data_IF_846739419398
#
_entry.id   IF_846739419398
#
_cell.length_a   1.000
_cell.length_b   1.000
_cell.length_c   1.000
_cell.angle_alpha   90.00
_cell.angle_beta   90.00
_cell.angle_gamma   90.00
#
_symmetry.space_group_name_H-M   'P 1'
#
loop_
_entity.id
_entity.type
_entity.pdbx_description
1 polymer ?
#
# COMPACT_ATOMS: atom_id res chain seq x y z
N UNK A 1 -41.68 11.32 0.64
CA UNK A 1 -41.27 12.35 1.33
C UNK A 1 -39.80 12.52 1.07
N UNK A 2 -39.74 13.84 -0.01
CA UNK A 2 -38.05 14.24 -0.69
C UNK A 2 -37.43 14.04 0.87
N UNK A 3 -36.05 13.57 1.11
CA UNK A 3 -34.92 13.86 1.71
C UNK A 3 -34.77 15.44 1.32
N UNK A 4 -35.14 16.45 2.43
CA UNK A 4 -34.78 17.65 2.43
C UNK A 4 -32.88 17.77 2.46
N UNK A 5 -32.34 18.18 1.60
CA UNK A 5 -30.85 18.37 1.27
C UNK A 5 -30.56 19.45 1.43
N UNK A 6 -29.94 20.03 1.95
CA UNK A 6 -28.89 21.35 2.12
C UNK A 6 -27.98 21.82 0.66
N UNK A 7 -28.03 22.09 -0.07
CA UNK A 7 -27.13 22.51 -1.18
C UNK A 7 -25.22 22.35 -1.03
N UNK A 8 -24.96 21.96 -1.62
CA UNK A 8 -23.29 21.61 -1.81
C UNK A 8 -22.45 22.82 -1.52
N UNK A 9 -23.30 23.75 -2.28
CA UNK A 9 -22.41 25.39 -1.66
C UNK A 9 -22.85 26.39 -0.42
N UNK A 10 -23.82 25.81 -0.24
CA UNK A 10 -24.74 26.00 1.31
C UNK A 10 -23.69 25.71 1.96
N UNK A 11 -22.89 24.41 2.62
CA UNK A 11 -22.42 23.50 2.96
C UNK A 11 -20.67 24.30 3.21
N UNK A 12 -20.56 24.84 2.01
CA UNK A 12 -19.08 25.59 1.38
C UNK A 12 -19.23 26.48 2.38
N UNK A 13 -20.01 27.65 2.23
CA UNK A 13 -20.12 28.86 2.87
C UNK A 13 -20.19 28.47 4.17
N UNK A 14 -20.94 27.82 5.19
CA UNK A 14 -21.15 27.81 5.84
C UNK A 14 -19.76 27.16 6.68
N UNK A 15 -19.09 26.61 6.21
CA UNK A 15 -17.70 25.68 6.89
C UNK A 15 -16.56 26.91 6.84
N UNK A 16 -16.90 27.39 5.69
CA UNK A 16 -15.89 28.66 5.55
C UNK A 16 -15.91 29.75 7.05
N UNK A 17 -17.40 30.02 7.14
CA UNK A 17 -17.95 31.13 8.35
C UNK A 17 -17.60 30.54 9.74
N UNK A 18 -17.60 28.92 9.67
CA UNK A 18 -17.64 28.57 10.59
C UNK A 18 -15.63 28.98 11.07
N UNK A 19 -14.65 28.31 10.11
CA UNK A 19 -13.66 28.36 10.39
C UNK A 19 -12.97 29.50 10.37
N UNK A 20 -13.64 31.01 10.43
CA UNK A 20 -13.41 32.61 10.82
C UNK A 20 -13.75 32.30 12.26
N UNK A 21 -14.48 31.34 12.88
CA UNK A 21 -15.03 31.75 14.48
C UNK A 21 -14.14 30.69 15.05
N UNK A 22 -13.84 30.87 16.90
CA UNK A 22 -13.51 30.05 17.52
C UNK A 22 -13.71 28.99 17.85
N UNK A 23 -12.99 28.34 17.90
CA UNK A 23 -13.66 26.41 17.87
C UNK A 23 -14.90 26.16 18.74
N UNK A 24 -14.85 27.62 20.11
CA UNK A 24 -15.97 27.30 20.88
C UNK A 24 -16.70 28.88 21.51
N UNK A 25 -17.13 28.70 20.69
CA UNK A 25 -17.84 30.28 20.70
C UNK A 25 -19.52 29.87 20.68
N UNK A 26 -20.47 30.86 21.42
CA UNK A 26 -22.06 30.71 20.78
C UNK A 26 -21.91 30.82 19.38
N UNK A 27 -22.08 31.97 18.85
CA UNK A 27 -22.00 32.46 17.28
C UNK A 27 -21.91 30.95 16.19
N UNK A 28 -21.02 30.19 16.56
CA UNK A 28 -21.10 29.06 15.55
C UNK A 28 -22.29 28.29 15.99
N UNK A 29 -22.89 27.95 16.85
CA UNK A 29 -24.04 27.68 17.45
C UNK A 29 -25.07 27.73 16.74
N UNK A 30 -25.47 29.45 16.86
CA UNK A 30 -26.19 30.39 16.51
C UNK A 30 -26.46 29.77 14.66
N UNK A 31 -25.07 30.36 13.91
CA UNK A 31 -24.84 29.56 12.45
C UNK A 31 -25.82 28.62 12.07
N UNK A 32 -24.88 27.31 13.22
CA UNK A 32 -25.55 26.10 12.72
C UNK A 32 -27.19 26.07 13.11
N UNK A 33 -28.24 26.62 14.07
CA UNK A 33 -29.42 26.56 14.10
C UNK A 33 -29.93 27.38 13.18
N UNK A 34 -29.33 28.66 12.86
CA UNK A 34 -30.05 29.58 12.06
C UNK A 34 -30.12 28.54 10.20
N UNK A 35 -29.27 27.85 9.87
CA UNK A 35 -28.81 27.22 8.66
C UNK A 35 -29.83 26.07 8.82
N UNK A 36 -29.74 25.14 10.35
CA UNK A 36 -30.89 24.28 10.11
C UNK A 36 -32.13 24.35 9.99
N UNK A 37 -32.59 25.52 10.53
CA UNK A 37 -34.25 26.39 10.25
C UNK A 37 -34.37 26.44 8.92
N UNK A 38 -33.23 27.57 8.44
CA UNK A 38 -33.36 27.32 7.08
C UNK A 38 -33.55 26.74 5.68
N UNK A 39 -33.26 25.74 6.01
CA UNK A 39 -32.99 24.56 5.54
C UNK A 39 -34.48 23.20 5.79
N UNK A 40 -35.17 23.50 7.16
CA UNK A 40 -36.15 22.60 7.36
C UNK A 40 -35.42 21.25 8.02
N UNK A 41 -34.03 21.36 8.61
CA UNK A 41 -33.39 20.43 8.98
C UNK A 41 -32.97 20.63 10.20
N UNK A 42 -32.86 19.23 11.14
CA UNK A 42 -31.99 19.51 12.24
C UNK A 42 -30.50 19.94 12.12
N UNK A 43 -30.47 20.62 13.21
CA UNK A 43 -28.92 20.93 13.31
C UNK A 43 -27.70 19.51 13.59
N UNK A 44 -28.38 18.29 13.90
CA UNK A 44 -27.55 17.30 13.97
C UNK A 44 -27.69 16.87 12.52
N UNK A 45 -28.53 17.02 11.37
CA UNK A 45 -28.24 16.90 10.00
C UNK A 45 -27.64 17.86 9.67
N UNK A 46 -27.15 19.12 9.44
CA UNK A 46 -25.89 19.96 9.42
C UNK A 46 -24.76 19.11 9.87
N UNK A 47 -24.29 19.22 11.60
CA UNK A 47 -23.03 18.13 11.76
C UNK A 47 -22.85 17.51 11.22
N UNK A 48 -23.55 16.02 11.04
CA UNK A 48 -23.50 15.15 9.76
C UNK A 48 -23.24 15.45 8.06
N UNK A 49 -23.81 16.61 7.74
CA UNK A 49 -23.86 16.90 6.43
C UNK A 49 -21.95 17.69 6.65
N UNK A 50 -21.64 18.41 7.33
CA UNK A 50 -20.34 19.16 7.44
C UNK A 50 -19.48 17.92 7.84
N UNK A 51 -19.32 17.32 8.46
CA UNK A 51 -18.35 15.95 9.30
C UNK A 51 -18.17 15.25 8.15
N UNK A 52 -19.50 14.49 7.13
CA UNK A 52 -19.36 13.99 5.94
C UNK A 52 -18.54 14.44 4.54
N UNK A 53 -17.72 15.53 4.72
CA UNK A 53 -16.90 16.52 3.52
C UNK A 53 -15.30 15.97 4.20
N UNK A 54 -14.92 16.28 5.48
CA UNK A 54 -13.83 16.68 5.67
C UNK A 54 -13.34 14.92 5.77
N UNK A 55 -13.57 13.99 5.53
CA UNK A 55 -13.16 12.98 5.15
C UNK A 55 -13.09 12.09 3.65
N UNK A 56 -12.17 12.40 2.78
CA UNK A 56 -12.70 11.28 1.88
C UNK A 56 -12.27 9.70 2.20
N UNK A 57 -13.68 9.20 1.94
CA UNK A 57 -13.85 8.07 2.19
C UNK A 57 -12.72 7.17 1.67
N UNK A 58 -12.10 6.27 2.50
CA UNK A 58 -11.98 5.79 2.03
C UNK A 58 -12.49 4.06 1.17
N UNK A 59 -12.05 4.20 0.13
CA UNK A 59 -12.78 3.09 -0.60
C UNK A 59 -12.39 1.55 -0.36
N UNK A 60 -11.11 1.87 0.58
CA UNK A 60 -10.36 0.67 0.47
C UNK A 60 -11.33 -0.19 1.98
N UNK A 61 -11.05 -1.41 1.99
CA UNK A 61 -11.71 -2.39 3.24
C UNK A 61 -10.76 -1.89 4.47
N UNK A 62 -10.75 -2.18 5.50
CA UNK A 62 -9.84 -1.90 6.52
C UNK A 62 -8.88 -2.90 6.60
N UNK A 63 -8.86 -4.15 6.52
CA UNK A 63 -7.83 -5.48 5.81
C UNK A 63 -7.35 -5.16 4.28
N UNK A 64 -7.43 -3.44 4.20
CA UNK A 64 -6.47 -3.32 2.31
C UNK A 64 -5.13 -3.64 2.70
N UNK A 65 -4.21 -4.10 1.75
CA UNK A 65 -2.82 -4.68 2.09
C UNK A 65 -2.46 -5.58 2.89
N UNK A 66 -3.11 -6.01 3.47
CA UNK A 66 -2.78 -7.20 4.56
C UNK A 66 -3.06 -8.28 4.23
N UNK A 67 -2.08 -9.72 4.11
CA UNK A 67 -2.74 -10.69 3.89
C UNK A 67 -3.46 -11.88 4.88
N UNK A 68 -4.36 -12.72 4.78
CA UNK A 68 -5.62 -12.88 4.99
C UNK A 68 -5.29 -13.96 5.28
N UNK A 69 -4.80 -14.99 4.33
CA UNK A 69 -4.50 -16.75 4.98
C UNK A 69 -2.99 -16.34 5.29
N UNK A 70 -2.13 -15.76 5.39
CA UNK A 70 -0.69 -15.54 6.12
C UNK A 70 -0.13 -14.39 6.74
N UNK A 71 0.97 -14.51 7.42
CA UNK A 71 1.59 -13.35 8.24
C UNK A 71 1.89 -12.62 7.10
N UNK A 72 2.43 -11.29 7.22
CA UNK A 72 2.71 -10.28 6.46
C UNK A 72 4.32 -11.04 6.02
N UNK A 73 4.74 -11.55 6.77
CA UNK A 73 6.20 -11.53 7.29
C UNK A 73 6.75 -13.17 5.76
N UNK A 74 5.74 -14.04 5.98
CA UNK A 74 5.86 -15.18 5.36
C UNK A 74 5.53 -14.50 3.68
N UNK A 75 4.40 -13.98 3.38
CA UNK A 75 4.09 -13.64 2.07
C UNK A 75 4.95 -12.59 1.87
N UNK A 76 5.29 -11.80 2.53
CA UNK A 76 6.87 -11.12 1.61
C UNK A 76 8.21 -11.53 1.49
N UNK A 77 8.44 -12.64 2.39
CA UNK A 77 9.36 -13.85 2.22
C UNK A 77 9.57 -14.55 0.99
N UNK A 78 8.33 -15.22 0.69
CA UNK A 78 7.59 -15.43 -0.78
C UNK A 78 8.02 -14.88 -1.89
N UNK A 79 7.35 -13.68 -1.83
CA UNK A 79 7.37 -13.05 -2.61
C UNK A 79 8.82 -12.15 -2.89
N UNK A 80 9.98 -12.08 -2.19
CA UNK A 80 10.93 -11.83 -2.12
C UNK A 80 11.89 -13.16 -3.51
N UNK A 81 11.55 -14.33 -2.87
CA UNK A 81 12.13 -15.40 -3.56
C UNK A 81 11.60 -15.85 -4.93
N UNK A 82 9.96 -15.73 -5.28
CA UNK A 82 9.59 -15.25 -6.67
C UNK A 82 10.10 -13.92 -7.02
N UNK A 83 10.47 -13.28 -6.97
CA UNK A 83 11.00 -11.94 -7.74
C UNK A 83 12.60 -12.29 -7.89
N UNK A 84 13.24 -12.61 -6.84
CA UNK A 84 14.93 -13.23 -7.25
C UNK A 84 14.62 -14.24 -8.52
N UNK A 85 13.82 -15.37 -8.19
CA UNK A 85 13.74 -16.35 -9.20
C UNK A 85 13.59 -15.78 -11.01
N UNK A 86 12.76 -14.97 -10.52
CA UNK A 86 12.10 -13.41 -12.06
C UNK A 86 13.76 -12.86 -12.54
N UNK A 87 14.15 -12.25 -11.82
CA UNK A 87 15.73 -11.26 -11.97
C UNK A 87 16.73 -12.51 -12.88
N UNK A 88 16.94 -13.86 -11.77
CA UNK A 88 17.82 -14.57 -11.77
C UNK A 88 17.53 -15.04 -13.62
N UNK A 89 16.34 -15.57 -13.87
CA UNK A 89 15.67 -16.45 -15.25
C UNK A 89 15.58 -15.00 -16.35
N UNK A 90 16.30 -13.93 -15.76
CA UNK A 90 15.73 -12.35 -17.20
C UNK A 90 16.88 -12.96 -18.09
N UNK A 91 16.51 -12.91 -19.28
CA UNK A 91 17.51 -13.08 -20.67
C UNK A 91 17.60 -11.49 -21.00
N UNK A 92 18.48 -11.50 -22.24
CA UNK A 92 19.12 -10.36 -23.11
C UNK A 92 17.76 -9.43 -23.63
N UNK A 93 16.57 -10.43 -23.66
CA UNK A 93 15.96 -9.53 -24.31
C UNK A 93 14.25 -8.98 -23.22
N UNK A 94 14.85 -9.33 -22.11
CA UNK A 94 13.92 -8.97 -21.27
C UNK A 94 12.61 -9.91 -20.53
N UNK A 95 13.19 -10.84 -21.13
CA UNK A 95 12.29 -12.53 -21.26
C UNK A 95 12.31 -13.36 -19.41
N UNK A 96 11.41 -13.32 -18.44
CA UNK A 96 11.66 -14.25 -17.27
C UNK A 96 10.62 -15.25 -17.55
N UNK A 97 10.66 -16.19 -16.18
CA UNK A 97 10.05 -16.69 -16.13
C UNK A 97 8.62 -15.96 -15.67
N UNK A 98 7.60 -16.79 -15.95
CA UNK A 98 6.28 -16.48 -15.24
C UNK A 98 6.15 -16.34 -13.71
N UNK A 99 5.04 -15.62 -13.12
CA UNK A 99 5.08 -15.80 -11.86
C UNK A 99 4.65 -17.23 -11.37
N UNK A 100 3.25 -18.00 -12.03
CA UNK A 100 3.32 -19.22 -11.87
C UNK A 100 4.09 -20.33 -12.00
N UNK A 101 4.90 -20.37 -13.06
CA UNK A 101 6.36 -21.07 -13.03
C UNK A 101 7.28 -21.32 -11.85
N UNK A 102 7.10 -19.65 -11.08
CA UNK A 102 8.17 -19.69 -10.26
C UNK A 102 7.90 -19.90 -8.75
N UNK A 103 6.32 -20.03 -8.72
CA UNK A 103 5.42 -20.72 -7.70
C UNK A 103 5.58 -21.90 -7.33
N UNK A 104 5.36 -22.63 -8.94
CA UNK A 104 5.23 -24.31 -9.09
C UNK A 104 6.98 -24.50 -8.43
N UNK A 105 7.99 -23.98 -9.03
CA UNK A 105 9.15 -24.23 -8.66
C UNK A 105 10.01 -24.24 -7.24
N UNK A 106 8.93 -23.03 -6.89
CA UNK A 106 9.25 -22.78 -4.96
C UNK A 106 8.50 -23.85 -4.12
N UNK A 107 6.91 -24.51 -5.00
CA UNK A 107 6.89 -24.92 -3.71
C UNK A 107 7.63 -26.79 -4.33
N UNK A 108 7.69 -27.25 -5.09
CA UNK A 108 8.22 -28.58 -6.06
C UNK A 108 9.29 -28.29 -5.02
N UNK A 109 10.74 -27.56 -4.84
CA UNK A 109 11.79 -27.53 -5.19
C UNK A 109 12.12 -26.87 -3.86
N UNK A 110 11.89 -26.08 -3.25
CA UNK A 110 12.24 -24.90 -1.97
C UNK A 110 13.25 -24.22 -2.81
N UNK A 111 13.81 -22.85 -2.09
CA UNK A 111 15.16 -22.16 -1.92
C UNK A 111 15.52 -21.94 -0.64
N UNK A 112 17.05 -22.00 -0.49
CA UNK A 112 17.83 -21.70 0.48
C UNK A 112 17.76 -20.57 0.09
N UNK A 113 17.38 -19.71 1.35
CA UNK A 113 17.14 -18.01 1.83
C UNK A 113 18.46 -17.95 2.79
N UNK A 114 19.05 -16.67 2.95
CA UNK A 114 20.42 -16.54 4.00
C UNK A 114 19.50 -16.51 5.09
N UNK A 115 17.90 -16.29 5.48
CA UNK A 115 16.95 -16.43 6.61
C UNK A 115 16.71 -17.95 7.06
N UNK A 116 16.78 -19.17 5.62
CA UNK A 116 16.60 -20.32 6.10
C UNK A 116 16.04 -20.89 4.64
N UNK A 117 15.75 -22.28 5.10
CA UNK A 117 15.19 -22.93 3.53
C UNK A 117 13.46 -22.94 3.30
N UNK A 118 13.68 -21.90 2.44
CA UNK A 118 11.69 -21.95 1.93
C UNK A 118 10.43 -22.82 1.07
N UNK A 119 10.21 -23.01 1.32
CA UNK A 119 9.37 -24.25 1.03
C UNK A 119 7.75 -24.17 1.47
N UNK A 120 6.94 -23.40 0.39
CA UNK A 120 5.31 -22.96 0.74
C UNK A 120 4.73 -24.36 0.85
N UNK A 121 3.83 -25.04 1.40
CA UNK A 121 2.88 -26.01 0.90
C UNK A 121 2.21 -26.22 -0.55
N UNK A 122 2.12 -26.69 -1.19
CA UNK A 122 1.44 -26.57 -2.86
C UNK A 122 0.27 -26.31 -2.53
N UNK A 123 -0.14 -24.90 -3.34
CA UNK A 123 -1.41 -24.42 -3.57
C UNK A 123 -1.70 -23.20 -2.48
N UNK A 124 -0.77 -23.12 -1.66
CA UNK A 124 -0.62 -21.35 -0.55
C UNK A 124 -0.44 -20.86 -1.19
N UNK A 125 0.49 -20.82 -2.71
CA UNK A 125 0.28 -18.97 -3.56
C UNK A 125 -0.19 -19.50 -4.68
N UNK A 126 -1.44 -18.47 -4.17
CA UNK A 126 -2.17 -18.17 -5.96
C UNK A 126 -1.46 -17.15 -6.96
N UNK A 127 -1.17 -17.19 -8.05
CA UNK A 127 -0.65 -16.02 -8.71
C UNK A 127 -1.52 -15.14 -8.86
N UNK A 128 -2.49 -14.56 -8.27
CA UNK A 128 -2.93 -13.54 -8.47
C UNK A 128 -2.59 -13.16 -6.87
N UNK A 129 -2.66 -13.69 -5.89
CA UNK A 129 -2.51 -13.09 -4.62
C UNK A 129 -0.83 -12.61 -4.84
N UNK A 130 -0.01 -13.61 -5.30
CA UNK A 130 1.63 -13.36 -5.02
C UNK A 130 1.77 -12.00 -6.22
N UNK A 131 1.25 -11.87 -7.54
CA UNK A 131 1.02 -10.82 -8.35
C UNK A 131 0.55 -9.56 -7.86
N UNK A 132 0.09 -9.39 -6.75
CA UNK A 132 -0.66 -8.05 -6.01
C UNK A 132 0.16 -7.72 -4.84
N UNK A 133 0.65 -8.37 -4.07
CA UNK A 133 1.70 -8.16 -3.07
C UNK A 133 2.85 -7.96 -3.71
N UNK A 134 3.65 -8.48 -4.87
CA UNK A 134 4.73 -8.18 -5.83
C UNK A 134 4.43 -6.56 -6.25
N UNK A 135 3.55 -6.32 -6.28
CA UNK A 135 3.35 -4.96 -7.28
C UNK A 135 3.12 -3.98 -5.93
N UNK A 136 2.54 -4.35 -4.81
CA UNK A 136 2.16 -3.18 -3.78
C UNK A 136 3.01 -3.03 -2.75
N UNK A 137 4.34 -3.85 -2.73
CA UNK A 137 5.58 -3.86 -1.80
C UNK A 137 6.68 -3.52 -2.88
N UNK A 138 6.59 -3.25 -4.06
CA UNK A 138 7.27 -3.00 -5.14
C UNK A 138 8.33 -4.19 -6.04
N UNK A 139 8.02 -5.48 -5.38
CA UNK A 139 8.68 -6.66 -5.86
C UNK A 139 8.65 -6.73 -7.02
N UNK A 140 7.86 -5.80 -7.82
CA UNK A 140 7.33 -6.37 -9.49
C UNK A 140 8.12 -6.10 -10.30
N UNK A 141 8.65 -6.78 -11.66
CA UNK A 141 10.09 -6.98 -11.63
C UNK A 141 10.17 -5.98 -12.59
N UNK A 142 9.01 -4.89 -12.99
CA UNK A 142 9.15 -3.47 -13.96
C UNK A 142 9.84 -2.79 -13.22
N UNK A 143 9.26 -2.90 -11.83
CA UNK A 143 10.36 -2.02 -10.99
C UNK A 143 11.67 -2.16 -10.43
N UNK A 144 12.02 -3.13 -10.27
CA UNK A 144 12.82 -3.48 -10.15
C UNK A 144 14.15 -3.54 -10.99
N UNK A 145 13.43 -3.98 -12.65
CA UNK A 145 14.16 -3.50 -13.41
C UNK A 145 14.46 -1.97 -14.24
N UNK A 146 13.56 -1.32 -13.37
CA UNK A 146 13.98 0.23 -13.86
C UNK A 146 14.82 0.90 -12.85
N UNK A 147 15.19 0.09 -11.72
CA UNK A 147 16.04 0.40 -10.64
C UNK A 147 17.66 0.82 -11.49
N UNK A 148 18.62 2.01 -10.95
CA UNK A 148 19.68 1.66 -11.31
C UNK A 148 20.44 0.53 -11.28
N UNK A 149 21.58 0.92 -12.07
CA UNK A 149 22.19 -0.58 -12.58
C UNK A 149 22.89 -1.67 -11.77
N UNK A 150 23.38 -0.26 -10.14
CA UNK A 150 24.09 -1.35 -8.96
C UNK A 150 23.05 -1.90 -8.06
N UNK A 151 21.85 -1.00 -8.04
CA UNK A 151 20.75 -2.00 -7.48
C UNK A 151 20.66 -3.51 -8.31
N UNK A 152 20.66 -3.50 -9.47
CA UNK A 152 20.50 -4.78 -10.18
C UNK A 152 20.97 -5.97 -9.84
N UNK A 153 22.88 -5.00 -9.83
CA UNK A 153 23.59 -6.03 -9.73
C UNK A 153 23.59 -6.78 -8.33
N UNK A 154 23.29 -6.01 -7.23
CA UNK A 154 22.87 -6.71 -5.51
C UNK A 154 21.83 -7.37 -5.74
N UNK A 155 20.80 -7.27 -6.32
CA UNK A 155 19.33 -8.80 -6.73
C UNK A 155 20.14 -9.92 -7.02
N UNK A 156 21.24 -9.81 -8.16
CA UNK A 156 21.94 -10.39 -8.98
C UNK A 156 22.89 -11.56 -8.03
N UNK A 157 22.72 -10.90 -6.83
CA UNK A 157 24.37 -11.47 -6.02
C UNK A 157 25.55 -11.34 -6.37
N UNK A 158 26.14 -9.97 -7.52
CA UNK A 158 27.14 -10.20 -8.25
C UNK A 158 27.87 -8.83 -7.23
N UNK A 159 27.60 -8.09 -6.61
CA UNK A 159 27.78 -7.22 -5.80
C UNK A 159 28.71 -7.62 -4.64
N UNK A 160 30.03 -6.95 -4.51
CA UNK A 160 30.53 -7.67 -2.97
C UNK A 160 29.33 -6.87 -1.67
N UNK A 161 30.32 -8.13 -0.69
CA UNK A 161 29.71 -7.79 0.50
C UNK A 161 29.60 -6.12 1.16
N UNK A 162 30.27 -5.75 1.12
CA UNK A 162 30.62 -4.04 1.16
C UNK A 162 29.71 -3.35 0.76
N UNK A 163 29.46 -3.41 -0.88
CA UNK A 163 28.85 -2.44 -1.73
C UNK A 163 27.30 -2.66 -1.39
N UNK A 164 27.56 -4.02 -1.02
CA UNK A 164 25.79 -4.65 -1.15
C UNK A 164 25.23 -3.65 -0.05
N UNK A 165 25.88 -3.42 1.00
CA UNK A 165 25.56 -2.92 2.36
C UNK A 165 25.56 -1.13 2.02
N UNK A 166 26.08 -0.51 1.07
CA UNK A 166 26.39 0.63 0.62
C UNK A 166 25.12 0.92 0.20
N UNK A 167 24.91 -0.20 -1.11
CA UNK A 167 23.19 0.22 -1.92
C UNK A 167 21.88 0.32 -1.02
N UNK A 168 22.28 -1.04 0.06
CA UNK A 168 21.25 -1.34 1.17
C UNK A 168 20.81 0.25 1.63
N UNK A 169 22.05 0.91 2.34
CA UNK A 169 21.86 2.00 3.28
C UNK A 169 21.21 3.17 2.01
N UNK A 170 21.57 3.09 0.90
CA UNK A 170 21.31 4.62 0.02
C UNK A 170 19.93 4.55 -0.49
N UNK A 171 19.24 3.09 -0.27
CA UNK A 171 18.16 2.42 -0.83
C UNK A 171 17.05 2.71 0.16
N UNK A 172 17.43 2.98 1.92
CA UNK A 172 16.70 3.25 2.65
C UNK A 172 16.25 4.57 3.10
N UNK A 173 17.01 5.43 2.72
CA UNK A 173 17.31 6.96 2.65
C UNK A 173 16.62 7.35 1.28
N UNK A 174 16.44 6.28 0.37
CA UNK A 174 15.38 6.98 -0.80
C UNK A 174 14.16 7.03 -0.67
N UNK A 175 13.84 5.86 0.38
CA UNK A 175 12.74 5.13 0.41
C UNK A 175 11.53 4.30 -0.50
N UNK A 176 12.72 3.26 -1.00
CA UNK A 176 12.88 2.43 -1.82
C UNK A 176 12.65 1.10 -1.07
N UNK A 177 11.95 0.38 -1.26
CA UNK A 177 11.13 -1.09 -0.76
C UNK A 177 12.97 -1.50 -0.68
N UNK A 178 13.28 -2.09 0.77
CA UNK A 178 14.93 -2.65 0.76
C UNK A 178 14.02 -3.82 0.88
N UNK A 179 14.45 -4.91 0.44
CA UNK A 179 14.86 -6.32 0.80
C UNK A 179 15.34 -5.95 2.23
N UNK A 180 13.88 -6.37 3.27
CA UNK A 180 14.47 -5.76 4.71
C UNK A 180 15.57 -6.92 5.06
N UNK A 181 17.03 -6.54 5.49
CA UNK A 181 17.60 -7.72 5.97
C UNK A 181 16.96 -7.82 7.60
N UNK A 182 16.44 -8.51 7.93
CA UNK A 182 15.95 -9.02 9.06
C UNK A 182 16.60 -8.21 10.33
N UNK A 183 15.80 -8.00 11.16
CA UNK A 183 16.18 -7.38 12.50
C UNK A 183 16.81 -8.24 13.32
N UNK A 184 17.80 -7.99 13.76
CA UNK A 184 18.95 -8.93 14.81
C UNK A 184 17.50 -8.53 15.51
#
# INVERSE_FOLDING_TARGET
MSRQKIPIEALINLQQRLDMLPSRCQERRLLIEQTALFYGVSCDTVYRALRGREQPKSDQRRDYGTPRNLSRQEMESYCEVIAAIKIRTNNKKGRHLSTQRAIELLEEHGMDTPSGFIQPPKGLLTKATVNRYLKAWGYAFDYITRQPAEIKSMFRGQLDPVRTRELQEHMLLAGLPLLSPAAV
#
